data_IF_609435079141
#
_entry.id   IF_609435079141
#
_cell.length_a   1.000
_cell.length_b   1.000
_cell.length_c   1.000
_cell.angle_alpha   90.00
_cell.angle_beta   90.00
_cell.angle_gamma   90.00
#
_symmetry.space_group_name_H-M   'P 1'
#
loop_
_entity.id
_entity.type
_entity.pdbx_description
1 polymer ?
#
# COMPACT_ATOMS: atom_id res chain seq x y z
N UNK A 1 -42.56 -52.79 23.68
CA UNK A 1 -42.45 -51.82 22.30
C UNK A 1 -42.32 -50.11 22.99
N UNK A 2 -41.22 -50.13 22.13
CA UNK A 2 -40.54 -48.63 22.23
C UNK A 2 -41.04 -47.91 21.35
N UNK A 3 -42.21 -46.59 21.79
CA UNK A 3 -42.83 -45.71 21.08
C UNK A 3 -41.77 -44.67 20.86
N UNK A 4 -41.13 -44.31 19.37
CA UNK A 4 -40.41 -43.58 18.66
C UNK A 4 -41.59 -42.50 18.76
N UNK A 5 -41.00 -41.33 19.67
CA UNK A 5 -41.92 -39.98 19.55
C UNK A 5 -41.22 -39.34 18.36
N UNK A 6 -41.94 -38.56 17.54
CA UNK A 6 -41.70 -38.18 16.19
C UNK A 6 -41.23 -36.82 16.73
N UNK A 7 -39.43 -36.19 16.59
CA UNK A 7 -39.05 -35.15 16.65
C UNK A 7 -39.74 -33.82 15.82
N UNK A 8 -40.36 -32.61 16.17
CA UNK A 8 -41.17 -31.94 15.81
C UNK A 8 -39.87 -30.97 15.29
N UNK A 9 -39.75 -31.10 14.06
CA UNK A 9 -38.96 -30.38 13.21
C UNK A 9 -39.52 -29.17 13.26
N UNK A 10 -39.10 -27.95 13.89
CA UNK A 10 -39.09 -26.67 13.56
C UNK A 10 -38.46 -25.67 12.00
N UNK A 11 -39.28 -25.50 11.30
CA UNK A 11 -38.67 -24.78 10.10
C UNK A 11 -38.81 -23.12 10.33
N UNK A 12 -38.00 -22.39 9.29
CA UNK A 12 -38.14 -21.17 9.85
C UNK A 12 -39.05 -20.31 9.24
N UNK A 13 -39.51 -19.21 9.50
CA UNK A 13 -40.50 -18.69 8.93
C UNK A 13 -40.26 -17.74 8.16
N UNK A 14 -41.22 -17.25 6.90
CA UNK A 14 -40.52 -16.19 6.24
C UNK A 14 -40.40 -14.57 6.69
N UNK A 15 -40.76 -14.19 8.02
CA UNK A 15 -40.82 -12.89 8.25
C UNK A 15 -39.36 -13.24 9.18
N UNK A 16 -39.11 -14.51 9.57
CA UNK A 16 -37.71 -14.25 10.33
C UNK A 16 -36.72 -13.93 9.58
N UNK A 17 -37.06 -14.68 8.28
CA UNK A 17 -35.81 -14.40 7.32
C UNK A 17 -35.82 -13.10 7.14
N UNK A 18 -37.03 -12.87 6.55
CA UNK A 18 -36.93 -11.32 6.00
C UNK A 18 -36.32 -10.12 7.80
N UNK A 19 -36.63 -10.35 8.71
CA UNK A 19 -36.00 -9.76 9.47
C UNK A 19 -34.24 -9.78 9.90
N UNK A 20 -33.39 -11.30 9.42
CA UNK A 20 -32.41 -11.46 8.90
C UNK A 20 -31.79 -10.72 8.19
N UNK A 21 -32.27 -11.10 7.35
CA UNK A 21 -31.93 -10.14 5.54
C UNK A 21 -31.75 -8.41 5.91
N UNK A 22 -32.84 -8.31 6.76
CA UNK A 22 -32.70 -6.80 6.81
C UNK A 22 -31.89 -6.27 7.81
N UNK A 23 -31.06 -7.33 9.02
CA UNK A 23 -30.01 -6.64 10.12
C UNK A 23 -29.23 -6.61 9.23
N UNK A 24 -28.79 -7.75 8.03
CA UNK A 24 -27.55 -7.89 7.46
C UNK A 24 -27.42 -7.00 6.61
N UNK A 25 -28.20 -6.06 5.99
CA UNK A 25 -28.42 -5.74 4.78
C UNK A 25 -27.79 -4.24 5.43
N UNK A 26 -28.34 -3.84 6.45
CA UNK A 26 -27.76 -2.77 7.56
C UNK A 26 -26.14 -2.89 7.86
N UNK A 27 -25.87 -3.88 8.25
CA UNK A 27 -24.52 -4.29 9.00
C UNK A 27 -23.59 -4.21 7.96
N UNK A 28 -23.81 -4.80 6.92
CA UNK A 28 -22.94 -4.88 5.76
C UNK A 28 -22.88 -2.69 5.01
N UNK A 29 -23.75 -2.22 5.18
CA UNK A 29 -23.26 -0.86 4.87
C UNK A 29 -22.22 -0.30 5.57
N UNK A 30 -22.03 -0.35 7.06
CA UNK A 30 -20.99 -0.16 8.06
C UNK A 30 -19.59 -0.77 7.68
N UNK A 31 -20.05 -2.45 7.07
CA UNK A 31 -18.66 -3.23 7.15
C UNK A 31 -17.94 -2.69 6.01
N UNK A 32 -18.80 -2.41 4.75
CA UNK A 32 -17.69 -3.03 3.39
C UNK A 32 -16.50 -1.28 3.51
N UNK A 33 -16.84 -0.33 3.67
CA UNK A 33 -16.09 1.11 3.73
C UNK A 33 -15.20 0.81 4.70
N UNK A 34 -15.30 0.27 5.75
CA UNK A 34 -14.48 -0.23 6.91
C UNK A 34 -13.32 -1.03 6.25
N UNK A 35 -13.62 -2.19 5.44
CA UNK A 35 -13.01 -3.08 4.82
C UNK A 35 -12.17 -2.57 4.04
N UNK A 36 -12.23 -1.65 3.13
CA UNK A 36 -12.07 -1.37 1.76
C UNK A 36 -10.50 -0.49 2.48
N UNK A 37 -10.57 0.51 3.43
CA UNK A 37 -9.69 1.02 4.18
C UNK A 37 -8.56 0.16 4.98
N UNK A 38 -9.09 -0.93 5.31
CA UNK A 38 -8.07 -1.80 6.04
C UNK A 38 -7.58 -2.11 4.72
N UNK A 39 -7.56 -3.09 3.83
CA UNK A 39 -7.17 -3.40 2.54
C UNK A 39 -6.35 -2.15 2.24
N UNK A 40 -6.74 -1.29 1.71
CA UNK A 40 -5.50 -0.11 1.25
C UNK A 40 -4.51 0.08 2.40
N UNK A 41 -4.83 0.14 3.54
CA UNK A 41 -3.68 0.22 4.41
C UNK A 41 -3.07 -0.85 4.76
N UNK A 42 -3.26 -2.20 4.68
CA UNK A 42 -2.25 -3.61 4.55
C UNK A 42 -1.56 -3.44 3.14
N UNK A 43 -2.42 -2.92 1.90
CA UNK A 43 -1.27 -2.81 0.56
C UNK A 43 -0.30 -1.59 1.17
N UNK A 44 -0.41 -0.44 1.88
CA UNK A 44 0.40 0.50 1.33
C UNK A 44 1.83 0.09 2.50
N UNK A 45 0.69 -0.89 3.49
CA UNK A 45 2.26 -1.74 4.51
C UNK A 45 3.26 -2.28 3.86
N UNK A 46 2.84 -2.93 2.82
CA UNK A 46 3.60 -4.46 2.17
C UNK A 46 4.26 -3.19 0.97
N UNK A 47 3.55 -1.93 0.30
CA UNK A 47 4.56 -1.64 -0.42
C UNK A 47 5.18 -0.60 0.50
N UNK A 48 5.72 -0.12 1.48
CA UNK A 48 6.65 0.47 2.15
C UNK A 48 7.66 -1.06 2.67
N UNK A 49 7.28 -2.22 2.71
CA UNK A 49 8.37 -3.00 3.04
C UNK A 49 9.08 -3.26 1.61
N UNK A 50 8.66 -3.27 0.63
CA UNK A 50 9.21 -3.51 -0.89
C UNK A 50 9.82 -1.84 -1.10
N UNK A 51 9.84 -0.84 -0.87
CA UNK A 51 10.74 0.54 -1.37
C UNK A 51 11.68 0.40 -0.54
N UNK A 52 11.45 -0.36 1.01
CA UNK A 52 12.67 -0.06 1.81
C UNK A 52 13.75 -1.17 1.06
N UNK A 53 13.34 -2.41 0.78
CA UNK A 53 14.20 -3.18 0.02
C UNK A 53 15.05 -2.04 -1.71
N UNK A 54 14.46 -1.58 -2.00
CA UNK A 54 14.99 -1.04 -2.80
C UNK A 54 15.98 -0.01 -2.53
N UNK A 55 15.77 0.89 -1.63
CA UNK A 55 16.56 1.60 -1.17
C UNK A 55 17.44 0.93 -0.75
N UNK A 56 17.70 -0.55 0.45
CA UNK A 56 18.84 -1.06 0.68
C UNK A 56 19.58 -2.07 -0.64
N UNK A 57 19.20 -1.85 -1.52
CA UNK A 57 19.78 -2.81 -2.68
C UNK A 57 20.62 -1.13 -3.08
N UNK A 58 19.93 -0.20 -3.72
CA UNK A 58 20.54 0.68 -4.09
C UNK A 58 21.64 1.24 -3.04
N UNK A 59 21.94 1.44 -1.50
CA UNK A 59 22.55 1.42 -0.72
C UNK A 59 24.04 0.55 -0.30
N UNK A 60 23.46 -0.19 -0.58
CA UNK A 60 24.66 -1.65 -1.00
C UNK A 60 25.63 -1.35 -2.10
N UNK A 61 24.72 -0.93 -3.35
CA UNK A 61 25.38 -0.64 -4.02
C UNK A 61 26.05 0.58 -4.15
N UNK A 62 26.08 1.80 -3.71
CA UNK A 62 26.97 2.91 -3.75
C UNK A 62 27.83 2.15 -2.76
N UNK A 63 27.77 1.57 -2.10
CA UNK A 63 29.06 1.26 -0.88
C UNK A 63 30.16 0.33 -1.91
N UNK A 64 29.40 -0.75 -2.85
CA UNK A 64 30.95 -1.05 -3.74
C UNK A 64 31.19 -0.17 -5.07
N UNK A 65 30.55 0.92 -5.38
CA UNK A 65 31.28 1.49 -6.43
C UNK A 65 30.97 3.35 -6.04
N UNK A 66 31.70 3.80 -5.13
CA UNK A 66 31.15 5.02 -4.23
C UNK A 66 31.53 6.10 -5.54
N UNK A 67 31.73 5.77 -6.83
CA UNK A 67 32.42 6.79 -7.59
C UNK A 67 31.16 6.68 -9.15
N UNK A 68 30.28 5.89 -8.53
CA UNK A 68 29.28 5.54 -9.61
C UNK A 68 27.90 6.68 -9.12
N UNK A 69 27.07 7.15 -10.00
CA UNK A 69 26.24 7.76 -9.83
C UNK A 69 24.74 7.02 -9.77
N UNK A 70 24.91 6.22 -8.93
CA UNK A 70 23.95 5.88 -8.59
C UNK A 70 22.49 5.55 -7.86
N UNK A 71 23.27 6.60 -6.89
CA UNK A 71 22.36 7.34 -6.11
C UNK A 71 21.87 8.75 -6.09
N UNK A 72 21.99 9.00 -7.64
CA UNK A 72 21.25 10.28 -8.24
C UNK A 72 19.78 10.01 -8.77
N UNK A 73 18.97 11.04 -8.61
CA UNK A 73 17.62 10.90 -9.30
C UNK A 73 17.37 10.34 -10.25
N UNK A 74 18.26 11.13 -11.47
CA UNK A 74 18.86 10.64 -12.95
C UNK A 74 19.24 9.01 -12.63
N UNK A 75 20.44 9.03 -12.00
CA UNK A 75 21.40 7.17 -12.24
C UNK A 75 19.67 6.69 -11.94
N UNK A 76 19.37 6.43 -10.74
CA UNK A 76 17.97 5.78 -10.14
C UNK A 76 16.71 5.49 -11.07
N UNK A 77 16.40 6.77 -11.75
CA UNK A 77 15.19 7.05 -12.92
C UNK A 77 15.96 6.16 -14.35
N UNK A 78 16.99 6.09 -14.57
CA UNK A 78 17.63 5.21 -16.06
C UNK A 78 17.74 3.89 -15.58
N UNK A 79 17.85 3.01 -14.20
CA UNK A 79 17.76 1.84 -13.97
C UNK A 79 16.33 0.98 -13.33
N UNK A 80 15.47 2.33 -13.15
CA UNK A 80 13.70 1.46 -13.32
C UNK A 80 13.13 1.73 -14.50
N UNK A 81 13.77 2.25 -15.54
CA UNK A 81 13.07 2.85 -17.21
C UNK A 81 13.59 1.58 -17.70
N UNK A 82 14.41 0.74 -17.42
CA UNK A 82 14.81 -0.70 -18.35
C UNK A 82 14.54 -1.86 -18.01
N UNK A 83 13.48 -1.92 -18.68
CA UNK A 83 12.18 -2.99 -18.68
C UNK A 83 13.51 -4.77 -18.82
N UNK A 84 12.89 -5.39 -17.72
CA UNK A 84 14.18 -6.79 -18.08
C UNK A 84 15.23 -7.31 -17.45
N UNK A 85 16.45 -6.04 -17.21
CA UNK A 85 17.51 -6.05 -16.75
C UNK A 85 17.52 -5.61 -15.31
N UNK A 86 16.71 -4.83 -14.44
CA UNK A 86 16.87 -3.98 -13.49
C UNK A 86 16.61 -4.62 -12.08
N UNK A 87 18.03 -5.15 -11.31
CA UNK A 87 17.53 -5.26 -10.30
C UNK A 87 16.96 -5.05 -9.55
N UNK A 88 16.32 -3.63 -9.46
CA UNK A 88 14.81 -2.85 -8.79
C UNK A 88 13.62 -3.41 -9.42
N UNK A 89 13.33 -4.13 -9.07
CA UNK A 89 12.09 -4.82 -9.27
C UNK A 89 11.20 -4.92 -8.10
N UNK A 90 9.79 -4.77 -8.33
CA UNK A 90 8.76 -4.68 -6.72
C UNK A 90 8.26 -6.44 -7.36
N UNK A 91 7.93 -6.59 -6.75
CA UNK A 91 7.18 -7.99 -6.49
C UNK A 91 5.73 -7.73 -6.92
N UNK A 92 5.35 -8.85 -7.54
CA UNK A 92 4.71 -9.49 -8.58
C UNK A 92 2.92 -7.96 -8.21
N UNK A 93 2.64 -8.96 -6.89
CA UNK A 93 1.93 -7.91 -6.00
C UNK A 93 2.01 -5.90 -5.74
N UNK A 94 3.08 -5.66 -5.18
CA UNK A 94 3.04 -4.17 -5.22
C UNK A 94 3.02 -3.89 -6.69
N UNK A 95 3.93 -4.53 -7.79
CA UNK A 95 3.79 -3.82 -9.24
C UNK A 95 2.75 -3.37 -9.70
N UNK A 96 1.86 -4.09 -9.51
CA UNK A 96 -0.29 -4.05 -9.81
C UNK A 96 -0.68 -3.39 -9.17
N UNK A 97 -0.30 -2.86 -8.17
CA UNK A 97 -1.28 -1.80 -7.40
C UNK A 97 -0.49 -0.49 -7.43
N UNK A 98 0.82 -0.73 -7.54
CA UNK A 98 1.77 0.88 -7.15
C UNK A 98 2.45 0.59 -8.45
N UNK A 99 3.12 1.96 -8.55
CA UNK A 99 4.20 2.49 -9.51
C UNK A 99 5.10 3.33 -8.70
N UNK A 100 6.36 2.64 -9.40
CA UNK A 100 7.70 3.03 -8.53
C UNK A 100 8.04 4.23 -9.41
N UNK A 101 8.12 5.46 -8.36
CA UNK A 101 8.65 6.67 -9.06
C UNK A 101 10.15 7.17 -8.25
N UNK A 102 10.88 8.25 -8.93
CA UNK A 102 11.83 8.96 -8.54
C UNK A 102 11.69 10.05 -8.54
N UNK A 103 11.55 10.67 -7.35
CA UNK A 103 11.40 12.54 -7.56
C UNK A 103 12.73 13.38 -6.49
N UNK A 104 12.45 14.33 -6.49
CA UNK A 104 13.79 14.88 -5.76
C UNK A 104 14.85 15.35 -6.70
N UNK A 105 15.74 16.17 -6.47
CA UNK A 105 17.06 16.73 -7.19
C UNK A 105 18.33 14.75 -7.11
N UNK A 106 19.10 15.47 -7.33
CA UNK A 106 20.01 14.37 -7.62
C UNK A 106 21.20 14.63 -6.40
N UNK A 107 20.79 15.16 -5.51
CA UNK A 107 21.58 15.57 -4.28
C UNK A 107 20.39 14.72 -3.29
N UNK A 108 18.96 15.22 -3.71
CA UNK A 108 18.24 14.38 -2.51
C UNK A 108 17.22 13.73 -3.21
N UNK A 109 17.43 12.21 -3.77
CA UNK A 109 16.59 11.16 -4.37
C UNK A 109 15.81 10.81 -3.48
N UNK A 110 14.06 10.96 -3.61
CA UNK A 110 13.07 10.40 -2.91
C UNK A 110 12.55 9.32 -4.01
N UNK A 111 12.32 8.18 -3.60
CA UNK A 111 11.68 7.55 -3.96
C UNK A 111 10.36 6.88 -4.06
N UNK A 112 9.45 7.09 -4.78
CA UNK A 112 8.21 7.04 -4.45
C UNK A 112 7.12 5.51 -4.58
N UNK A 113 6.20 5.15 -4.31
CA UNK A 113 5.18 4.34 -4.98
C UNK A 113 4.37 4.66 -4.82
N UNK A 114 3.63 5.92 -6.26
CA UNK A 114 2.02 5.91 -6.16
C UNK A 114 1.31 5.15 -6.68
N UNK A 115 0.14 5.14 -6.35
CA UNK A 115 -1.27 3.87 -6.39
C UNK A 115 -1.62 4.24 -7.84
N UNK A 116 -1.73 2.92 -8.81
CA UNK A 116 -2.08 2.80 -10.33
C UNK A 116 -3.61 3.48 -10.48
N UNK A 117 -4.70 3.08 -9.47
CA UNK A 117 -6.01 3.12 -9.04
C UNK A 117 -6.59 4.13 -8.42
N UNK A 118 -7.15 5.20 -8.72
CA UNK A 118 -7.73 6.71 -8.46
C UNK A 118 -8.56 5.87 -7.28
N UNK A 119 -8.75 4.89 -6.87
CA UNK A 119 -9.65 4.49 -5.92
C UNK A 119 -8.85 4.35 -4.18
N UNK A 120 -7.42 4.37 -4.87
CA UNK A 120 -6.48 3.76 -3.30
C UNK A 120 -6.16 5.50 -3.48
N UNK A 121 -6.00 5.99 -2.21
CA UNK A 121 -5.17 7.47 -1.59
C UNK A 121 -3.63 7.39 -1.13
N UNK A 122 -3.47 6.03 -0.78
CA UNK A 122 -2.42 6.00 -0.01
C UNK A 122 -1.44 5.55 -0.91
N UNK A 123 -0.28 6.37 -0.85
CA UNK A 123 1.09 6.45 -1.40
C UNK A 123 2.30 5.86 -0.87
N UNK A 124 3.26 5.74 -0.85
CA UNK A 124 4.58 5.70 0.00
C UNK A 124 5.79 6.31 -0.52
N UNK A 125 6.52 7.05 0.37
CA UNK A 125 7.73 7.67 0.21
C UNK A 125 8.53 7.99 0.62
N UNK A 126 10.32 7.38 0.72
CA UNK A 126 11.04 7.11 1.16
C UNK A 126 12.09 8.19 0.76
N UNK A 127 12.67 8.54 1.24
CA UNK A 127 13.84 9.59 1.26
C UNK A 127 15.58 9.06 1.50
N UNK A 128 16.16 8.54 0.41
CA UNK A 128 17.57 7.67 0.73
C UNK A 128 17.99 7.68 1.62
N UNK A 129 18.23 8.75 2.25
CA UNK A 129 18.85 8.67 3.73
C UNK A 129 18.22 8.52 5.08
N UNK A 130 16.74 8.79 5.16
CA UNK A 130 15.88 8.77 5.78
C UNK A 130 14.69 7.10 6.08
N UNK A 131 14.06 7.28 6.48
CA UNK A 131 12.96 6.30 7.02
C UNK A 131 11.94 6.50 5.86
N UNK A 132 11.09 5.31 5.43
CA UNK A 132 10.21 5.53 4.76
C UNK A 132 8.69 5.87 5.35
N UNK A 133 7.92 6.96 4.51
CA UNK A 133 6.49 6.99 5.20
C UNK A 133 5.52 7.03 4.03
N UNK A 134 4.20 6.81 4.96
CA UNK A 134 3.16 6.17 3.69
C UNK A 134 2.37 7.61 3.88
N UNK A 135 1.88 8.40 2.87
CA UNK A 135 1.55 9.59 2.68
C UNK A 135 -0.21 9.14 2.18
N UNK A 136 -0.66 10.04 2.76
CA UNK A 136 -2.70 9.95 2.69
C UNK A 136 -3.12 10.64 1.08
N UNK A 137 -2.08 11.28 0.61
CA UNK A 137 -2.09 11.92 -0.59
C UNK A 137 -1.33 11.40 -1.76
N UNK A 138 -1.40 10.98 -3.07
CA UNK A 138 -0.55 10.44 -3.82
C UNK A 138 -0.46 11.69 -4.50
N UNK A 139 -0.51 12.60 -4.67
CA UNK A 139 0.11 14.09 -5.18
C UNK A 139 1.05 14.32 -4.07
N UNK A 140 1.42 14.07 -2.76
CA UNK A 140 2.04 14.52 -1.70
C UNK A 140 3.34 13.24 -2.01
N UNK A 141 3.14 12.60 -2.07
CA UNK A 141 4.36 11.37 -2.62
C UNK A 141 5.44 12.40 -3.84
N UNK A 142 4.90 12.63 -4.54
CA UNK A 142 5.47 13.31 -5.92
C UNK A 142 6.31 14.86 -5.57
N UNK A 143 5.64 15.33 -4.49
CA UNK A 143 6.20 16.52 -4.21
C UNK A 143 7.75 17.27 -3.30
N UNK A 144 8.33 17.57 -4.03
CA UNK A 144 9.08 18.24 -3.14
C UNK A 144 8.86 18.62 -1.59
N UNK A 145 9.82 18.86 -0.62
CA UNK A 145 10.34 19.17 0.75
C UNK A 145 8.91 19.63 1.13
N UNK A 146 7.90 19.81 0.68
CA UNK A 146 6.51 20.64 1.69
C UNK A 146 5.62 19.52 1.72
N UNK A 147 5.67 18.25 1.21
CA UNK A 147 4.85 17.16 1.26
C UNK A 147 5.65 16.23 2.24
N UNK A 148 6.89 16.39 2.69
CA UNK A 148 7.25 15.73 3.65
C UNK A 148 6.69 16.11 5.07
N UNK A 149 5.92 16.84 5.05
CA UNK A 149 5.78 17.71 6.47
C UNK A 149 4.24 16.79 6.40
N UNK A 150 3.45 17.25 5.20
CA UNK A 150 1.78 16.11 5.27
C UNK A 150 2.54 14.13 5.22
N UNK A 151 2.98 13.95 4.87
CA UNK A 151 3.72 12.46 5.11
C UNK A 151 3.83 12.03 6.24
N UNK A 152 4.54 13.17 7.02
CA UNK A 152 4.86 12.22 8.40
C UNK A 152 3.67 12.89 9.55
N UNK A 153 2.76 13.52 9.33
CA UNK A 153 0.98 13.75 9.63
C UNK A 153 0.52 12.94 9.73
N UNK A 154 0.22 12.09 8.60
CA UNK A 154 -0.55 11.05 8.45
C UNK A 154 0.62 9.93 9.12
N UNK A 155 1.43 9.40 9.23
CA UNK A 155 2.16 8.18 9.88
C UNK A 155 1.73 8.52 11.28
N UNK A 156 1.39 10.08 11.83
CA UNK A 156 1.68 9.74 12.98
C UNK A 156 0.23 9.03 13.60
N UNK A 157 -0.69 9.59 12.26
CA UNK A 157 -2.05 9.16 12.45
C UNK A 157 -2.50 7.73 12.67
N UNK A 158 -1.65 6.88 12.20
CA UNK A 158 -1.99 4.97 12.47
C UNK A 158 -1.24 4.21 13.31
N UNK A 159 -0.88 4.73 14.49
CA UNK A 159 -1.09 4.08 15.76
C UNK A 159 -2.09 3.64 16.26
#
# INVERSE_FOLDING_TARGET
MKQNSPAVQHGFTLVEMMIVTAILAILAVIALPSYERYIERGDATEAKAEILKVQSILTQERLRNPNSNTLTASGIRSRIAVTGASQIQLSKNVSAKYQLGVAGSDDSPILTLTPRSNNRTLGVRVDLFSNAFICADSAATQATAVASAECKATATGLN
#
